data_IF_469183692119
#
_entry.id   IF_469183692119
#
_cell.length_a   1.000
_cell.length_b   1.000
_cell.length_c   1.000
_cell.angle_alpha   90.00
_cell.angle_beta   90.00
_cell.angle_gamma   90.00
#
_symmetry.space_group_name_H-M   'P 1'
#
loop_
_entity.id
_entity.type
_entity.pdbx_description
1 polymer ?
#
# COMPACT_ATOMS: atom_id res chain seq x y z
N UNK A 1 0.06 -1.74 -8.56
CA UNK A 1 -0.25 -3.22 -8.45
C UNK A 1 1.37 -4.07 -7.89
N UNK A 2 1.55 -5.07 -7.36
CA UNK A 2 2.97 -5.14 -6.82
C UNK A 2 3.02 -7.07 -7.50
N UNK A 3 3.89 -7.16 -7.66
CA UNK A 3 4.25 -8.52 -7.93
C UNK A 3 5.74 -8.61 -6.81
N UNK A 4 5.05 -10.57 -6.10
CA UNK A 4 5.60 -10.68 -5.12
C UNK A 4 7.23 -11.57 -5.33
N UNK A 5 6.92 -11.82 -6.28
CA UNK A 5 7.81 -12.59 -6.80
C UNK A 5 9.55 -12.23 -7.48
N UNK A 6 8.92 -10.76 -7.73
CA UNK A 6 10.19 -9.71 -8.20
C UNK A 6 10.81 -8.99 -6.76
N UNK A 7 9.86 -9.11 -5.82
CA UNK A 7 10.14 -8.69 -4.51
C UNK A 7 11.44 -9.13 -3.36
N UNK A 8 12.31 -8.50 -3.53
CA UNK A 8 13.65 -8.63 -2.88
C UNK A 8 13.83 -8.13 -1.25
N UNK A 9 12.61 -7.75 -1.16
CA UNK A 9 12.58 -7.07 0.57
C UNK A 9 13.68 -5.76 0.68
N UNK A 10 14.11 -5.16 -0.19
CA UNK A 10 14.95 -3.91 0.06
C UNK A 10 14.72 -3.08 0.79
N UNK A 11 13.32 -2.60 1.13
CA UNK A 11 12.88 -1.62 1.96
C UNK A 11 12.86 -0.02 1.53
N UNK A 12 13.66 -0.27 -0.24
CA UNK A 12 13.84 0.87 -1.02
C UNK A 12 12.40 1.63 -1.24
N UNK A 13 11.04 1.18 -1.39
CA UNK A 13 9.97 1.81 -1.48
C UNK A 13 9.60 2.16 -0.14
N UNK A 14 9.68 2.04 1.00
CA UNK A 14 9.50 2.64 2.60
C UNK A 14 10.48 3.80 2.58
N UNK A 15 11.77 3.57 2.09
CA UNK A 15 12.42 4.81 2.57
C UNK A 15 12.36 5.92 1.37
N UNK A 16 11.78 5.49 0.52
CA UNK A 16 11.44 6.79 -0.89
C UNK A 16 10.14 7.51 -0.50
N UNK A 17 8.97 6.20 0.04
CA UNK A 17 7.63 6.96 0.39
C UNK A 17 7.79 7.91 1.70
N UNK A 18 8.56 7.56 2.65
CA UNK A 18 8.96 8.46 4.01
C UNK A 18 9.38 9.62 3.35
N UNK A 19 10.99 9.56 2.59
CA UNK A 19 11.57 10.66 2.49
C UNK A 19 10.73 12.03 1.16
N UNK A 20 10.07 11.56 0.42
CA UNK A 20 9.14 12.01 -0.31
C UNK A 20 7.74 13.02 0.44
N UNK A 21 7.85 12.38 0.96
CA UNK A 21 6.18 12.95 1.79
C UNK A 21 5.98 13.25 3.30
N UNK A 22 8.07 12.70 3.94
CA UNK A 22 7.93 13.48 5.22
C UNK A 22 9.60 14.31 5.27
N UNK A 23 10.08 14.35 4.03
CA UNK A 23 11.49 14.73 4.11
C UNK A 23 12.61 14.00 4.93
N UNK A 24 11.75 12.65 5.42
CA UNK A 24 13.06 11.96 6.40
C UNK A 24 12.71 10.39 6.41
N UNK A 25 14.33 9.86 5.80
CA UNK A 25 13.70 8.63 6.34
C UNK A 25 13.71 7.77 7.47
N UNK A 26 12.05 7.24 7.57
CA UNK A 26 11.64 6.64 8.56
C UNK A 26 10.60 6.04 8.07
N UNK A 27 10.90 4.34 8.18
CA UNK A 27 9.83 3.09 7.71
C UNK A 27 7.95 3.26 8.63
N UNK A 28 8.20 3.85 9.56
CA UNK A 28 7.48 3.85 10.52
C UNK A 28 6.35 5.25 10.21
N UNK A 29 6.95 6.21 9.45
CA UNK A 29 5.51 6.78 8.75
C UNK A 29 5.61 6.48 7.24
N UNK A 30 6.10 5.14 7.07
CA UNK A 30 6.11 5.16 5.04
C UNK A 30 4.67 5.18 4.86
N UNK A 31 4.11 5.14 3.71
CA UNK A 31 2.76 5.17 3.19
C UNK A 31 2.72 3.37 2.30
N UNK A 32 3.90 2.85 2.80
CA UNK A 32 3.67 1.50 1.96
C UNK A 32 4.50 0.63 3.02
N UNK A 33 4.10 -0.71 2.92
CA UNK A 33 4.80 -1.62 4.19
C UNK A 33 5.62 -2.90 3.58
N UNK A 34 6.51 -3.07 3.39
CA UNK A 34 7.12 -4.22 2.95
C UNK A 34 7.46 -5.73 4.20
N UNK A 35 6.47 -6.80 4.06
CA UNK A 35 6.28 -7.48 5.30
C UNK A 35 7.38 -8.79 4.85
N UNK A 36 8.29 -9.50 5.83
CA UNK A 36 8.92 -10.49 5.58
C UNK A 36 7.83 -11.82 5.97
N UNK A 37 7.44 -12.63 4.72
CA UNK A 37 7.40 -13.80 4.96
C UNK A 37 7.46 -15.15 5.07
N UNK A 38 8.19 -15.04 6.12
CA UNK A 38 9.70 -15.98 6.21
C UNK A 38 8.84 -17.56 6.16
N UNK A 39 7.43 -17.85 6.57
CA UNK A 39 6.78 -19.28 7.21
C UNK A 39 6.09 -19.24 6.06
N UNK A 40 6.03 -18.87 4.58
CA UNK A 40 5.31 -19.07 3.63
C UNK A 40 6.34 -19.81 2.17
N UNK A 41 5.90 -20.93 2.08
CA UNK A 41 6.24 -21.50 1.38
C UNK A 41 6.66 -22.91 1.00
N UNK A 42 6.84 -23.87 0.37
CA UNK A 42 7.42 -25.03 0.39
C UNK A 42 9.04 -24.90 0.60
N UNK A 43 9.38 -25.55 1.97
CA UNK A 43 10.57 -25.45 1.67
C UNK A 43 10.95 -24.38 2.89
N UNK A 44 10.12 -23.69 3.28
CA UNK A 44 10.64 -22.24 4.17
C UNK A 44 11.21 -22.83 5.53
N UNK A 45 11.25 -23.79 5.52
CA UNK A 45 12.28 -24.37 6.96
C UNK A 45 12.73 -25.59 6.42
N UNK A 46 14.09 -25.17 6.28
CA UNK A 46 14.70 -26.48 5.71
C UNK A 46 15.51 -27.15 7.06
N UNK A 47 15.99 -28.31 7.28
CA UNK A 47 16.17 -28.76 8.12
C UNK A 47 17.86 -28.40 9.27
N UNK A 48 18.06 -27.52 8.01
CA UNK A 48 19.28 -26.53 8.40
C UNK A 48 19.04 -25.30 9.22
N UNK A 49 17.96 -24.71 9.30
CA UNK A 49 17.45 -23.92 9.70
C UNK A 49 17.85 -22.48 8.47
N UNK A 50 18.34 -22.48 7.33
CA UNK A 50 18.29 -21.28 6.18
C UNK A 50 17.00 -21.72 5.89
N UNK A 51 16.20 -20.47 6.08
CA UNK A 51 15.16 -19.70 4.80
C UNK A 51 15.33 -19.91 3.62
N UNK A 52 14.71 -20.93 3.07
CA UNK A 52 15.18 -20.71 1.23
C UNK A 52 14.13 -20.00 0.24
N UNK A 53 13.22 -19.47 0.98
CA UNK A 53 11.61 -19.20 0.39
C UNK A 53 11.49 -18.29 0.85
N UNK A 54 12.40 -16.93 1.63
CA UNK A 54 11.67 -16.27 1.96
C UNK A 54 10.95 -14.91 1.13
N UNK A 55 9.48 -14.99 1.20
CA UNK A 55 8.88 -14.12 -0.10
C UNK A 55 8.58 -12.75 0.70
N UNK A 56 8.41 -11.63 0.11
CA UNK A 56 7.90 -10.46 0.72
C UNK A 56 6.69 -9.76 0.39
N UNK A 57 6.02 -9.30 0.82
CA UNK A 57 4.48 -8.67 0.51
C UNK A 57 4.65 -7.39 1.26
N UNK A 58 4.06 -6.58 -0.26
CA UNK A 58 4.41 -5.19 -0.28
C UNK A 58 2.47 -4.97 -0.03
N UNK A 59 2.56 -3.92 0.97
CA UNK A 59 1.41 -3.43 1.08
C UNK A 59 1.15 -1.67 0.95
N UNK A 60 0.05 -1.23 0.07
CA UNK A 60 -0.26 -0.25 -0.48
C UNK A 60 -1.68 0.42 -0.11
N UNK A 61 -2.02 1.41 -0.24
CA UNK A 61 -3.14 1.87 0.26
C UNK A 61 -3.43 1.31 -1.41
N UNK A 62 -5.00 1.04 -1.05
CA UNK A 62 -5.46 0.58 -2.99
C UNK A 62 -6.46 1.65 -3.48
N UNK A 63 -6.27 3.06 -2.87
CA UNK A 63 -7.31 3.90 -3.28
C UNK A 63 -8.83 3.75 -3.47
N UNK A 64 -9.56 2.94 -2.90
CA UNK A 64 -10.89 2.42 -2.91
C UNK A 64 -11.74 3.76 -3.62
N UNK A 65 -12.47 3.41 -4.36
CA UNK A 65 -13.66 3.43 -4.94
C UNK A 65 -14.48 4.24 -3.72
N UNK A 66 -14.77 2.94 -3.01
CA UNK A 66 -15.97 3.38 -1.54
C UNK A 66 -14.86 3.32 -0.80
N UNK A 67 -14.28 4.19 0.13
CA UNK A 67 -13.65 4.32 0.53
C UNK A 67 -13.85 4.02 2.14
N UNK A 68 -13.64 3.36 3.11
CA UNK A 68 -14.02 2.85 4.26
C UNK A 68 -13.56 4.20 4.90
N UNK A 69 -12.53 4.67 5.58
CA UNK A 69 -11.65 5.29 5.91
C UNK A 69 -12.43 7.02 5.47
N UNK A 70 -12.38 7.32 4.44
CA UNK A 70 -13.42 8.61 4.48
C UNK A 70 -14.98 8.54 4.48
N UNK A 71 -15.80 7.11 4.89
CA UNK A 71 -16.77 7.15 5.52
C UNK A 71 -16.89 7.64 6.66
N UNK A 72 -15.77 6.48 7.23
CA UNK A 72 -16.07 6.96 9.11
C UNK A 72 -14.79 8.28 9.89
N UNK A 73 -14.48 8.81 8.79
CA UNK A 73 -14.05 9.94 9.19
C UNK A 73 -14.87 10.80 9.62
N UNK A 74 -15.12 11.12 11.32
CA UNK A 74 -16.09 12.17 11.52
C UNK A 74 -15.90 13.79 11.47
N UNK A 75 -14.75 14.19 10.86
CA UNK A 75 -14.38 15.66 10.46
C UNK A 75 -14.51 15.99 8.94
N UNK A 76 -14.57 14.57 8.37
CA UNK A 76 -14.42 14.59 6.64
C UNK A 76 -13.30 15.17 6.20
N UNK A 77 -11.68 14.66 7.36
CA UNK A 77 -10.69 14.92 6.81
C UNK A 77 -9.61 14.53 5.57
N UNK A 78 -10.86 13.75 5.04
CA UNK A 78 -9.91 12.43 4.20
C UNK A 78 -11.05 12.59 2.72
N UNK A 79 -10.67 13.09 2.13
CA UNK A 79 -10.90 13.23 0.34
C UNK A 79 -10.69 12.35 -0.87
N UNK A 80 -11.28 12.87 -1.89
CA UNK A 80 -10.77 12.30 -3.17
C UNK A 80 -10.03 14.13 -3.84
N UNK A 81 -9.39 13.72 -4.04
CA UNK A 81 -8.59 15.18 -4.55
C UNK A 81 -8.83 15.38 -6.02
N UNK A 82 -9.42 16.18 -6.45
CA UNK A 82 -10.00 16.53 -8.09
C UNK A 82 -9.11 16.24 -9.15
N UNK A 83 -7.71 16.42 -8.85
CA UNK A 83 -6.89 16.63 -10.15
C UNK A 83 -6.45 14.84 -9.91
N UNK A 84 -5.87 14.47 -9.04
CA UNK A 84 -5.50 13.31 -9.17
C UNK A 84 -6.66 12.04 -9.06
N UNK A 85 -7.65 12.10 -8.17
CA UNK A 85 -8.97 11.10 -8.04
C UNK A 85 -8.60 10.44 -6.63
N UNK A 86 -7.15 10.58 -6.15
CA UNK A 86 -6.65 9.99 -5.06
C UNK A 86 -6.88 10.58 -3.40
N UNK A 87 -7.16 9.58 -2.71
CA UNK A 87 -8.12 9.60 -1.18
C UNK A 87 -7.08 10.15 -0.29
N UNK A 88 -6.60 11.29 -0.01
CA UNK A 88 -6.12 12.14 0.55
C UNK A 88 -6.41 12.59 1.56
N UNK A 89 -5.41 12.98 3.04
CA UNK A 89 -5.78 13.76 4.44
C UNK A 89 -5.68 15.34 3.96
N UNK A 90 -6.64 16.12 4.39
CA UNK A 90 -6.23 17.27 5.24
C UNK A 90 -5.63 17.15 6.33
N UNK A 91 -4.55 17.52 6.67
CA UNK A 91 -4.10 17.48 8.13
C UNK A 91 -4.67 18.84 8.93
N UNK A 92 -5.14 20.09 8.34
CA UNK A 92 -5.63 20.88 8.99
C UNK A 92 -7.31 20.42 9.56
N UNK A 93 -7.75 19.87 8.98
CA UNK A 93 -9.14 19.57 9.31
C UNK A 93 -8.98 17.90 10.60
N UNK A 94 -7.71 17.13 9.99
CA UNK A 94 -7.36 15.94 10.87
C UNK A 94 -7.69 15.95 12.11
N UNK A 95 -8.53 15.37 13.16
CA UNK A 95 -7.77 15.34 14.27
C UNK A 95 -7.19 14.17 15.39
N UNK A 96 -6.82 13.23 14.12
CA UNK A 96 -5.82 12.13 14.80
C UNK A 96 -6.08 11.11 15.36
N UNK A 97 -7.76 11.26 15.04
CA UNK A 97 -8.48 10.66 16.23
C UNK A 97 -8.29 8.69 15.47
N UNK A 98 -7.68 8.66 14.80
CA UNK A 98 -7.47 7.10 14.73
C UNK A 98 -8.43 5.97 13.80
N UNK A 99 -9.78 6.38 13.67
CA UNK A 99 -11.10 5.97 13.17
C UNK A 99 -10.63 5.30 11.45
N UNK A 100 -9.93 6.19 11.05
CA UNK A 100 -9.32 5.89 9.43
C UNK A 100 -8.57 4.78 9.44
N UNK A 101 -8.09 4.50 10.63
CA UNK A 101 -7.00 3.44 10.51
C UNK A 101 -7.90 2.08 10.69
N UNK A 102 -8.44 1.72 11.94
CA UNK A 102 -9.66 0.93 12.52
C UNK A 102 -10.62 0.73 10.97
N UNK A 103 -11.18 1.28 10.39
CA UNK A 103 -12.02 1.50 9.27
C UNK A 103 -11.56 0.95 8.18
N UNK A 104 -10.20 0.73 8.25
CA UNK A 104 -9.33 0.26 6.89
C UNK A 104 -8.95 -0.98 6.68
N UNK A 105 -9.64 -1.97 6.16
CA UNK A 105 -9.41 -3.10 6.03
C UNK A 105 -7.92 -3.73 6.04
N UNK A 106 -7.48 -2.92 5.67
CA UNK A 106 -5.43 -3.31 5.65
C UNK A 106 -4.75 -2.25 6.00
N UNK A 107 -5.37 -2.22 7.42
CA UNK A 107 -5.03 -0.81 8.25
C UNK A 107 -3.60 0.37 7.40
N UNK A 108 -4.09 0.67 6.35
CA UNK A 108 -2.99 1.57 5.74
C UNK A 108 -3.04 3.18 5.92
N UNK A 109 -4.07 3.67 6.59
CA UNK A 109 -4.10 5.12 7.09
C UNK A 109 -3.10 4.61 8.74
N UNK A 110 -2.32 5.61 8.87
CA UNK A 110 -1.24 5.47 9.88
C UNK A 110 -1.70 7.22 10.84
N UNK A 111 -1.36 7.11 11.81
CA UNK A 111 -1.25 7.84 12.56
C UNK A 111 0.69 8.90 12.93
N UNK A 112 0.51 9.40 12.18
CA UNK A 112 2.29 10.32 12.34
C UNK A 112 2.23 10.37 14.11
N UNK A 113 3.60 9.87 14.60
CA UNK A 113 3.66 10.06 16.15
C UNK A 113 4.00 11.61 16.51
N UNK A 114 4.83 11.91 15.37
CA UNK A 114 5.66 13.61 15.57
C UNK A 114 4.06 14.43 14.99
N UNK A 115 3.30 14.44 14.65
CA UNK A 115 2.54 15.58 14.39
C UNK A 115 0.52 15.19 14.90
N UNK A 116 0.63 13.99 14.87
CA UNK A 116 -0.57 13.28 15.44
C UNK A 116 -1.60 13.62 14.42
N UNK A 117 -1.06 13.71 13.36
CA UNK A 117 -2.41 13.12 12.11
C UNK A 117 -2.28 12.36 11.33
N UNK A 118 -3.40 11.69 10.77
CA UNK A 118 -3.39 10.68 10.21
C UNK A 118 -2.47 11.16 8.59
N UNK A 119 -2.04 9.91 8.42
CA UNK A 119 -1.18 9.81 7.29
C UNK A 119 -1.69 8.72 6.47
N UNK A 120 -1.45 8.70 4.54
CA UNK A 120 -2.04 7.83 4.22
C UNK A 120 -1.62 8.00 2.23
N UNK A 121 -1.39 6.66 2.18
CA UNK A 121 -0.29 6.96 0.23
C UNK A 121 -1.95 8.41 -0.44
N UNK A 122 -0.97 8.79 -1.45
CA UNK A 122 -1.44 9.79 -2.11
C UNK A 122 -1.17 9.85 -3.51
N UNK A 123 -0.87 8.02 -3.61
CA UNK A 123 -0.51 8.07 -5.36
C UNK A 123 0.35 8.56 -6.16
N UNK A 124 1.68 9.02 -5.54
CA UNK A 124 2.45 9.30 -6.06
C UNK A 124 3.28 8.95 -6.95
N UNK A 125 3.34 7.35 -6.98
CA UNK A 125 4.05 6.67 -7.80
C UNK A 125 5.22 6.12 -7.55
N UNK A 126 5.94 6.82 -6.79
CA UNK A 126 7.40 6.88 -5.93
C UNK A 126 8.24 5.93 -5.89
N UNK A 127 7.21 5.14 -5.24
CA UNK A 127 7.56 3.71 -4.71
C UNK A 127 7.63 2.57 -5.98
N UNK A 128 6.83 2.75 -6.81
CA UNK A 128 7.11 2.19 -8.20
C UNK A 128 8.24 2.34 -9.20
N UNK A 129 8.35 3.63 -9.33
CA UNK A 129 9.52 4.30 -10.16
C UNK A 129 10.98 3.88 -9.40
N UNK A 130 11.22 3.69 -7.70
CA UNK A 130 12.13 3.38 -7.11
C UNK A 130 12.15 2.00 -7.10
N UNK A 131 11.46 1.45 -7.45
CA UNK A 131 11.86 -0.14 -6.97
C UNK A 131 13.24 -0.80 -8.10
N UNK A 132 13.93 -1.13 -7.71
CA UNK A 132 15.46 -1.39 -8.61
C UNK A 132 14.71 -2.80 -9.23
N UNK A 133 13.59 -3.83 -8.66
CA UNK A 133 13.11 -5.19 -9.21
C UNK A 133 12.04 -4.75 -10.03
N UNK A 134 11.26 -3.37 -10.49
CA UNK A 134 10.16 -3.73 -10.60
C UNK A 134 8.95 -4.19 -10.30
N UNK A 135 9.29 -4.68 -9.01
CA UNK A 135 8.14 -5.05 -7.90
C UNK A 135 7.07 -4.53 -8.02
N UNK A 136 7.17 -3.23 -8.13
CA UNK A 136 5.72 -2.71 -7.88
C UNK A 136 5.69 -1.51 -9.11
N UNK A 137 4.21 -1.31 -9.42
CA UNK A 137 4.22 -0.71 -11.18
C UNK A 137 3.18 0.30 -10.35
N UNK A 138 2.92 1.23 -11.23
CA UNK A 138 2.31 2.12 -11.10
C UNK A 138 1.67 2.22 -12.35
N UNK A 139 -0.01 2.06 -12.41
CA UNK A 139 -0.49 1.49 -13.91
C UNK A 139 -2.23 2.14 -13.14
N UNK A 140 -2.79 3.08 -14.61
CA UNK A 140 -4.00 3.08 -14.67
C UNK A 140 -4.87 2.08 -14.20
N UNK A 141 -5.79 2.34 -13.78
CA UNK A 141 -7.22 1.55 -13.48
C UNK A 141 -7.76 1.24 -14.68
N UNK A 142 -8.11 1.77 -15.67
CA UNK A 142 -8.11 1.55 -17.27
C UNK A 142 -7.21 0.19 -17.82
N UNK A 143 -6.15 0.66 -17.70
CA UNK A 143 -5.13 -0.89 -18.45
C UNK A 143 -5.45 -1.36 -17.73
N UNK A 144 -5.37 -1.95 -16.20
CA UNK A 144 -6.38 -3.14 -16.33
C UNK A 144 -7.19 -3.87 -15.97
N UNK A 145 -8.22 -3.20 -16.47
CA UNK A 145 -9.29 -3.52 -16.25
C UNK A 145 -8.98 -4.16 -18.06
N UNK A 146 -8.44 -3.27 -18.39
CA UNK A 146 -8.45 -4.03 -20.61
C UNK A 146 -7.66 -4.98 -20.57
N UNK A 147 -6.50 -5.44 -19.46
CA UNK A 147 -5.88 -6.32 -19.27
C UNK A 147 -6.30 -7.84 -19.27
N UNK A 148 -7.51 -7.44 -18.21
CA UNK A 148 -7.93 -8.38 -17.62
C UNK A 148 -9.21 -8.82 -18.78
N UNK A 149 -9.61 -7.67 -19.43
CA UNK A 149 -10.32 -8.21 -20.60
C UNK A 149 -10.05 -9.13 -21.58
N UNK A 150 -8.69 -8.39 -22.47
CA UNK A 150 -8.21 -9.17 -23.38
C UNK A 150 -7.71 -10.86 -22.93
N UNK A 151 -7.20 -10.88 -21.50
CA UNK A 151 -7.02 -12.35 -20.80
C UNK A 151 -8.30 -13.20 -20.74
N UNK A 152 -9.39 -12.67 -21.28
CA UNK A 152 -10.66 -13.10 -21.01
C UNK A 152 -10.97 -13.23 -18.96
N UNK A 153 -10.10 -12.88 -18.39
CA UNK A 153 -10.29 -12.74 -16.59
C UNK A 153 -11.59 -11.55 -16.40
N UNK A 154 -12.88 -12.93 -16.56
CA UNK A 154 -14.40 -12.17 -16.47
C UNK A 154 -15.17 -11.92 -15.20
N UNK A 155 -14.13 -12.22 -13.83
CA UNK A 155 -14.79 -12.54 -12.50
C UNK A 155 -13.47 -11.53 -12.33
N UNK A 156 -14.35 -10.65 -10.77
CA UNK A 156 -13.44 -9.51 -10.41
C UNK A 156 -13.05 -10.90 -8.75
N UNK A 157 -13.41 -12.12 -8.64
CA UNK A 157 -13.29 -12.94 -7.75
C UNK A 157 -11.30 -13.66 -8.01
N UNK A 158 -11.36 -13.57 -9.52
CA UNK A 158 -10.06 -13.67 -9.78
C UNK A 158 -8.64 -12.89 -9.40
N UNK A 159 -9.07 -12.02 -9.68
CA UNK A 159 -8.32 -10.69 -9.16
C UNK A 159 -7.67 -10.54 -7.86
N UNK A 160 -8.80 -11.39 -7.08
CA UNK A 160 -8.29 -11.65 -5.65
C UNK A 160 -9.40 -12.90 -5.22
N UNK A 161 -8.52 -14.15 -5.40
CA UNK A 161 -8.86 -15.11 -4.74
C UNK A 161 -9.47 -15.08 -3.51
N UNK A 162 -10.93 -15.14 -3.13
CA UNK A 162 -11.36 -15.66 -1.62
C UNK A 162 -10.46 -15.95 -0.78
N UNK A 163 -9.94 -15.35 0.24
CA UNK A 163 -9.03 -15.72 1.45
C UNK A 163 -10.04 -17.06 2.22
#
# INVERSE_FOLDING_TARGET
VTDRARCSGCQRCEVMCSLRNDGRVCQTTARVRVWPNYNFGEGSNGPDGIYRNCQFTVEHCKQCKDAACMKNCPVHAIYADPETGARVVDTDKCIGCGLCHEACPWNMPQIDPVIGKSTKCIACGRCAVQCPNGAIKFVDWQDIAQEAIDKGIVRTSTLFPEA
#
